data_IF_548858993862
#
_entry.id   IF_548858993862
#
_cell.length_a   1.000
_cell.length_b   1.000
_cell.length_c   1.000
_cell.angle_alpha   90.00
_cell.angle_beta   90.00
_cell.angle_gamma   90.00
#
_symmetry.space_group_name_H-M   'P 1'
#
loop_
_entity.id
_entity.type
_entity.pdbx_description
1 polymer ?
#
# COMPACT_ATOMS: atom_id res chain seq x y z
N UNK A 1 41.69 -28.27 44.47
CA UNK A 1 42.26 -29.42 44.35
C UNK A 1 42.04 -29.79 42.48
N UNK A 2 42.78 -30.26 41.67
CA UNK A 2 43.17 -30.40 40.58
C UNK A 2 42.27 -29.25 39.24
N UNK A 3 42.84 -28.56 38.46
CA UNK A 3 44.30 -28.59 37.64
C UNK A 3 44.33 -29.60 36.73
N UNK A 4 44.20 -29.60 35.02
CA UNK A 4 44.88 -30.57 34.22
C UNK A 4 44.10 -29.14 32.98
N UNK A 5 45.23 -28.54 32.35
CA UNK A 5 46.13 -28.68 31.33
C UNK A 5 45.72 -29.49 30.20
N UNK A 6 45.16 -28.05 28.89
CA UNK A 6 46.10 -27.82 27.94
C UNK A 6 46.57 -28.90 26.69
N UNK A 7 46.15 -29.34 25.41
CA UNK A 7 46.75 -29.42 24.34
C UNK A 7 46.14 -28.90 22.88
N UNK A 8 47.20 -28.07 22.55
CA UNK A 8 47.27 -27.38 21.01
C UNK A 8 47.82 -28.10 20.18
N UNK A 9 47.15 -28.93 18.90
CA UNK A 9 47.42 -29.01 17.79
C UNK A 9 47.55 -28.24 16.28
N UNK A 10 48.76 -27.91 16.39
CA UNK A 10 49.19 -26.71 15.27
C UNK A 10 48.96 -27.62 13.87
N UNK A 11 48.16 -28.00 13.11
CA UNK A 11 48.59 -28.46 11.84
C UNK A 11 48.11 -27.14 10.49
N UNK A 12 49.52 -27.26 10.14
CA UNK A 12 49.84 -26.51 8.95
C UNK A 12 49.81 -27.26 7.60
N UNK A 13 48.82 -26.57 6.88
CA UNK A 13 48.57 -27.29 5.63
C UNK A 13 49.21 -25.84 4.83
N UNK A 14 50.30 -25.58 3.75
CA UNK A 14 50.83 -26.72 2.83
C UNK A 14 49.91 -26.25 1.10
N UNK A 15 50.56 -25.02 0.98
CA UNK A 15 50.14 -24.44 -0.58
C UNK A 15 50.41 -25.59 -1.62
N UNK A 16 49.61 -26.50 -2.66
CA UNK A 16 49.77 -26.73 -3.58
C UNK A 16 49.04 -25.27 -4.16
N UNK A 17 49.81 -24.97 -5.11
CA UNK A 17 49.38 -24.33 -6.45
C UNK A 17 49.18 -25.34 -7.67
N UNK A 18 47.92 -25.65 -8.17
CA UNK A 18 47.35 -26.49 -9.16
C UNK A 18 47.24 -25.39 -10.15
N UNK A 19 47.92 -25.64 -11.16
CA UNK A 19 47.39 -24.65 -12.57
C UNK A 19 46.14 -25.46 -13.27
N UNK A 20 45.10 -24.66 -13.53
CA UNK A 20 43.62 -24.87 -13.82
C UNK A 20 43.81 -24.52 -15.39
N UNK A 21 44.02 -24.66 -15.90
CA UNK A 21 43.78 -24.66 -17.80
C UNK A 21 42.48 -23.75 -17.87
N UNK A 22 42.78 -22.58 -18.23
CA UNK A 22 41.19 -21.81 -18.68
C UNK A 22 40.55 -22.61 -20.02
N UNK A 23 39.81 -22.98 -19.84
CA UNK A 23 38.80 -23.81 -20.87
C UNK A 23 38.15 -22.41 -20.89
N UNK A 24 38.31 -21.31 -21.98
CA UNK A 24 37.01 -20.04 -22.26
C UNK A 24 35.72 -21.11 -22.60
N UNK A 25 34.59 -20.81 -21.75
CA UNK A 25 33.43 -21.20 -22.56
C UNK A 25 33.09 -19.47 -22.65
N UNK A 26 33.16 -19.44 -24.06
CA UNK A 26 32.06 -18.47 -25.06
C UNK A 26 30.68 -18.92 -24.80
N UNK A 27 30.21 -18.60 -24.06
CA UNK A 27 28.49 -18.61 -23.68
C UNK A 27 28.06 -17.63 -24.78
N UNK A 28 28.47 -18.00 -26.27
CA UNK A 28 28.07 -17.25 -27.80
C UNK A 28 26.39 -17.58 -27.23
N UNK A 29 25.46 -17.55 -26.70
CA UNK A 29 23.81 -17.21 -26.77
C UNK A 29 23.46 -15.98 -26.93
N UNK A 30 24.13 -15.17 -27.98
CA UNK A 30 22.57 -14.40 -28.38
C UNK A 30 21.31 -14.65 -28.06
N UNK A 31 20.75 -14.68 -27.57
CA UNK A 31 19.15 -13.98 -26.99
C UNK A 31 18.81 -13.66 -28.53
N UNK A 32 17.86 -14.64 -29.33
CA UNK A 32 17.24 -14.05 -30.53
C UNK A 32 16.83 -12.99 -30.64
N UNK A 33 17.41 -11.46 -31.23
CA UNK A 33 16.06 -10.46 -31.00
C UNK A 33 14.74 -11.14 -31.78
N UNK A 34 13.68 -10.96 -31.14
CA UNK A 34 12.97 -10.67 -31.50
C UNK A 34 12.68 -9.78 -31.79
N UNK A 35 12.44 -9.53 -33.74
CA UNK A 35 11.85 -8.22 -33.75
C UNK A 35 11.24 -6.95 -33.23
N UNK A 36 12.06 -6.06 -32.95
CA UNK A 36 11.81 -5.23 -31.84
C UNK A 36 10.38 -4.52 -32.09
N UNK A 37 8.71 -5.15 -32.00
CA UNK A 37 7.86 -4.87 -32.06
C UNK A 37 8.15 -4.09 -30.14
N UNK A 38 8.60 -2.70 -29.96
CA UNK A 38 8.70 -2.15 -29.12
C UNK A 38 7.51 -2.42 -28.22
N UNK A 39 8.09 -2.61 -26.70
CA UNK A 39 6.98 -2.96 -26.14
C UNK A 39 6.16 -1.48 -25.03
N UNK A 40 4.71 -1.94 -25.06
CA UNK A 40 4.11 -0.73 -24.73
C UNK A 40 3.37 -1.04 -23.72
N UNK A 41 3.19 0.65 -23.31
CA UNK A 41 2.48 -0.04 -21.45
C UNK A 41 1.10 -1.04 -21.66
N UNK A 42 -0.06 -0.49 -22.77
CA UNK A 42 -0.91 -1.54 -22.97
C UNK A 42 -0.57 -3.11 -23.46
N UNK A 43 0.51 -3.47 -24.06
CA UNK A 43 1.17 -4.76 -23.87
C UNK A 43 1.39 -5.47 -22.97
N UNK A 44 2.15 -4.38 -21.91
CA UNK A 44 2.45 -5.12 -20.47
C UNK A 44 1.20 -5.13 -19.39
N UNK A 45 0.77 -4.49 -19.60
CA UNK A 45 -0.54 -4.07 -18.55
C UNK A 45 -2.23 -4.44 -19.00
N UNK A 46 -2.14 -5.39 -20.54
CA UNK A 46 -3.40 -5.50 -20.92
C UNK A 46 -4.42 -4.76 -21.50
N UNK A 47 -3.63 -3.54 -21.54
CA UNK A 47 -4.43 -2.38 -22.10
C UNK A 47 -5.20 -1.86 -21.23
N UNK A 48 -5.04 -1.97 -19.55
CA UNK A 48 -5.42 -1.45 -18.66
C UNK A 48 -5.23 -0.16 -17.69
N UNK A 49 -6.10 0.83 -18.45
CA UNK A 49 -5.16 2.14 -17.34
C UNK A 49 -5.42 2.19 -15.86
N UNK A 50 -5.95 1.57 -15.75
CA UNK A 50 -5.93 0.82 -13.81
C UNK A 50 -4.52 0.43 -13.69
N UNK A 51 -4.00 -0.03 -14.31
CA UNK A 51 -2.33 -0.65 -14.27
C UNK A 51 -1.75 0.12 -15.03
N UNK A 52 -1.99 0.44 -15.67
CA UNK A 52 -0.82 1.83 -15.96
C UNK A 52 -0.70 2.84 -15.04
N UNK A 53 -2.08 3.15 -14.61
CA UNK A 53 -1.98 4.13 -13.26
C UNK A 53 -1.24 3.33 -11.82
N UNK A 54 -1.75 2.34 -11.65
CA UNK A 54 -0.75 1.29 -10.38
C UNK A 54 0.96 1.54 -10.65
N UNK A 55 0.65 1.33 -11.76
CA UNK A 55 2.44 1.63 -11.86
C UNK A 55 2.85 2.94 -11.80
N UNK A 56 2.60 4.12 -12.14
CA UNK A 56 2.67 5.53 -12.14
C UNK A 56 2.71 5.67 -10.14
N UNK A 57 1.67 5.29 -9.56
CA UNK A 57 1.95 5.20 -8.15
C UNK A 57 3.08 4.65 -8.06
N UNK A 58 3.14 3.42 -8.00
CA UNK A 58 4.62 2.71 -7.80
C UNK A 58 5.91 3.77 -7.93
N UNK A 59 6.30 3.52 -8.69
CA UNK A 59 6.76 5.01 -9.69
C UNK A 59 7.26 6.48 -8.83
N UNK A 60 6.51 6.94 -7.88
CA UNK A 60 6.09 8.04 -7.20
C UNK A 60 6.85 7.26 -5.92
N UNK A 61 5.98 6.29 -5.39
CA UNK A 61 6.29 5.67 -4.46
C UNK A 61 8.26 4.94 -4.41
N UNK A 62 8.19 4.43 -5.13
CA UNK A 62 10.25 4.18 -5.46
C UNK A 62 10.65 5.44 -5.40
N UNK A 63 10.40 6.58 -5.95
CA UNK A 63 10.94 8.11 -6.52
C UNK A 63 11.46 8.39 -4.98
N UNK A 64 10.52 8.54 -4.28
CA UNK A 64 10.27 9.14 -2.52
C UNK A 64 11.61 8.20 -1.88
N UNK A 65 11.16 6.45 -2.19
CA UNK A 65 12.18 5.54 -1.04
C UNK A 65 13.66 5.84 -1.47
N UNK A 66 13.99 5.73 -3.00
CA UNK A 66 14.98 5.67 -3.37
C UNK A 66 16.07 7.22 -3.07
N UNK A 67 15.18 8.14 -2.87
CA UNK A 67 15.54 9.57 -2.98
C UNK A 67 15.44 10.26 -1.66
N UNK A 68 15.10 9.72 -0.42
CA UNK A 68 14.77 9.68 0.76
C UNK A 68 14.21 11.31 1.01
N UNK A 69 13.06 10.98 -0.12
CA UNK A 69 12.57 12.38 -0.41
C UNK A 69 12.05 13.68 0.97
N UNK A 70 12.57 14.82 1.26
CA UNK A 70 11.68 15.20 2.13
C UNK A 70 10.27 15.25 2.04
N UNK A 71 9.17 15.78 2.82
CA UNK A 71 7.93 15.93 2.69
C UNK A 71 7.30 17.25 1.99
N UNK A 72 8.72 18.21 1.82
CA UNK A 72 8.21 19.22 0.85
C UNK A 72 8.61 18.54 -1.12
N UNK A 73 9.27 18.00 -0.96
CA UNK A 73 9.71 16.95 -2.22
C UNK A 73 8.38 16.04 -2.51
N UNK A 74 7.94 15.50 -1.38
CA UNK A 74 6.62 14.37 -1.84
C UNK A 74 5.43 15.24 -1.89
N UNK A 75 5.27 16.15 -1.88
CA UNK A 75 3.95 17.41 -1.88
C UNK A 75 3.88 17.44 -3.93
N UNK A 76 4.84 17.41 -4.39
CA UNK A 76 5.34 17.69 -5.58
C UNK A 76 5.04 16.68 -6.28
N UNK A 77 4.99 15.44 -5.76
CA UNK A 77 5.02 13.89 -6.26
C UNK A 77 3.42 13.65 -7.42
N UNK A 78 2.86 13.90 -6.94
CA UNK A 78 1.01 14.23 -7.76
C UNK A 78 1.43 14.85 -8.99
N UNK A 79 2.84 16.01 -9.32
CA UNK A 79 2.57 16.84 -10.08
C UNK A 79 3.83 16.14 -11.35
N UNK A 80 4.53 14.72 -10.76
CA UNK A 80 5.69 14.42 -11.48
C UNK A 80 4.91 13.71 -12.91
N UNK A 81 5.19 14.59 -13.96
CA UNK A 81 4.59 13.82 -15.13
C UNK A 81 5.25 12.29 -15.57
N UNK A 82 4.14 11.90 -15.64
CA UNK A 82 4.70 10.01 -15.85
C UNK A 82 3.24 9.68 -16.97
N UNK A 83 3.66 8.44 -17.95
CA UNK A 83 2.93 8.26 -18.77
C UNK A 83 1.73 7.90 -19.00
N UNK A 84 0.96 8.44 -19.38
CA UNK A 84 -0.75 7.95 -19.49
C UNK A 84 -1.12 7.43 -20.38
N UNK A 85 -0.25 7.45 -21.66
CA UNK A 85 -0.55 6.39 -23.34
C UNK A 85 -0.42 5.18 -23.03
N UNK A 86 -1.53 4.15 -22.87
CA UNK A 86 -1.42 2.78 -23.29
C UNK A 86 0.04 2.55 -24.36
N UNK A 87 0.14 3.40 -25.39
CA UNK A 87 0.98 3.24 -26.58
C UNK A 87 2.67 3.89 -26.33
N UNK A 88 2.55 4.47 -25.04
CA UNK A 88 3.95 5.00 -24.41
C UNK A 88 4.89 4.06 -24.32
N UNK A 89 5.81 4.24 -24.63
CA UNK A 89 7.21 3.25 -24.69
C UNK A 89 8.15 3.47 -23.72
N UNK A 90 8.41 4.85 -22.70
CA UNK A 90 9.44 5.21 -22.52
C UNK A 90 9.49 4.13 -20.56
N UNK A 91 9.84 2.51 -21.21
CA UNK A 91 10.88 2.36 -19.77
C UNK A 91 11.56 1.26 -20.49
N UNK A 92 12.41 0.26 -19.62
CA UNK A 92 12.70 -0.75 -20.03
C UNK A 92 12.68 -1.79 -19.16
N UNK A 93 12.55 -2.75 -19.44
CA UNK A 93 11.61 -4.10 -18.73
C UNK A 93 12.96 -5.27 -18.38
N UNK A 94 13.44 -5.35 -17.08
CA UNK A 94 14.39 -6.63 -16.85
C UNK A 94 14.14 -7.37 -16.45
N UNK A 95 14.45 -8.59 -16.09
CA UNK A 95 14.61 -9.65 -15.29
C UNK A 95 14.48 -9.53 -13.82
N UNK A 96 14.35 -8.39 -13.34
CA UNK A 96 14.15 -8.07 -11.58
C UNK A 96 13.68 -6.17 -11.94
N UNK A 97 13.69 -5.34 -12.67
CA UNK A 97 12.57 -4.40 -12.59
C UNK A 97 11.97 -3.57 -14.00
N UNK A 98 11.12 -3.02 -14.00
CA UNK A 98 10.63 -2.15 -14.53
C UNK A 98 11.02 -0.77 -14.95
N UNK A 99 11.92 -0.26 -15.45
CA UNK A 99 12.43 1.31 -15.19
C UNK A 99 11.71 1.98 -16.19
N UNK A 100 11.09 2.86 -15.76
CA UNK A 100 10.11 4.25 -16.59
C UNK A 100 11.36 5.15 -16.58
N UNK A 101 11.85 5.71 -17.70
CA UNK A 101 12.35 6.80 -18.19
C UNK A 101 11.81 8.10 -18.31
N UNK A 102 12.05 8.94 -17.21
CA UNK A 102 11.57 10.21 -17.61
C UNK A 102 11.75 11.38 -18.24
N UNK A 103 10.82 12.40 -18.19
CA UNK A 103 11.12 13.58 -19.12
C UNK A 103 11.58 14.61 -17.37
N UNK A 104 12.55 15.68 -18.22
CA UNK A 104 13.13 16.62 -17.55
C UNK A 104 12.06 17.55 -16.40
N UNK A 105 12.11 17.21 -15.20
CA UNK A 105 11.26 17.09 -14.34
C UNK A 105 12.05 17.78 -12.72
N UNK A 106 11.25 18.48 -12.07
CA UNK A 106 11.74 19.15 -10.97
C UNK A 106 12.70 18.34 -9.68
N UNK A 107 12.90 17.06 -10.26
CA UNK A 107 13.92 16.31 -8.95
C UNK A 107 14.81 15.69 -9.66
N UNK A 108 15.46 16.34 -10.70
CA UNK A 108 16.67 15.93 -11.78
C UNK A 108 16.76 14.40 -11.33
N UNK A 109 15.65 13.69 -11.77
CA UNK A 109 16.07 12.23 -12.00
C UNK A 109 15.35 11.75 -13.60
N UNK A 110 16.49 11.25 -14.06
CA UNK A 110 16.06 10.59 -15.47
C UNK A 110 15.53 9.64 -15.48
N UNK A 111 15.46 8.34 -14.28
CA UNK A 111 14.39 7.21 -14.24
C UNK A 111 14.44 6.74 -13.15
N UNK A 112 13.09 6.05 -13.10
CA UNK A 112 13.09 5.65 -11.93
C UNK A 112 12.99 3.68 -11.84
N UNK A 113 13.87 3.07 -11.36
CA UNK A 113 13.47 1.75 -11.64
C UNK A 113 12.97 0.74 -10.55
N UNK A 114 11.39 0.50 -11.18
CA UNK A 114 10.32 -0.26 -9.91
C UNK A 114 10.67 -2.20 -9.70
N UNK A 115 11.50 -2.82 -8.49
CA UNK A 115 11.69 -4.01 -8.57
C UNK A 115 9.94 -4.90 -8.90
N UNK A 116 10.22 -6.06 -9.55
CA UNK A 116 9.07 -6.22 -10.24
C UNK A 116 8.11 -7.07 -9.18
N UNK A 117 8.42 -7.64 -8.31
CA UNK A 117 7.96 -8.11 -6.89
C UNK A 117 7.12 -7.14 -6.39
N UNK A 118 7.34 -6.00 -6.72
CA UNK A 118 5.84 -4.81 -6.46
C UNK A 118 5.29 -4.30 -7.78
N UNK A 119 4.92 -5.20 -8.79
CA UNK A 119 4.61 -5.14 -9.95
C UNK A 119 3.69 -6.20 -10.38
N UNK A 120 3.74 -7.59 -9.19
CA UNK A 120 2.97 -8.38 -9.01
C UNK A 120 1.73 -8.38 -9.31
N UNK A 121 1.29 -9.06 -10.54
CA UNK A 121 -0.42 -8.83 -10.94
C UNK A 121 -1.24 -7.27 -11.18
N UNK A 122 0.00 -6.25 -11.68
CA UNK A 122 0.06 -5.40 -12.24
C UNK A 122 0.93 -5.76 -13.96
N UNK A 123 1.19 -6.05 -14.00
CA UNK A 123 2.51 -6.65 -15.72
C UNK A 123 1.51 -7.97 -15.46
N UNK A 124 0.88 -8.34 -16.95
CA UNK A 124 0.66 -9.61 -17.26
C UNK A 124 2.18 -10.91 -16.97
N UNK A 125 1.92 -12.04 -16.32
CA UNK A 125 2.90 -12.42 -15.54
C UNK A 125 3.45 -13.12 -17.17
N UNK A 126 3.65 -13.29 -18.47
CA UNK A 126 3.99 -13.43 -19.51
C UNK A 126 5.45 -12.61 -19.63
N UNK A 127 5.36 -11.40 -19.03
CA UNK A 127 6.42 -10.65 -18.96
C UNK A 127 7.69 -10.51 -17.65
N UNK A 128 7.07 -11.19 -16.67
CA UNK A 128 7.72 -11.53 -15.36
C UNK A 128 8.05 -12.77 -15.34
N UNK A 129 9.28 -12.84 -14.57
CA UNK A 129 9.58 -14.67 -14.20
C UNK A 129 8.83 -15.38 -13.06
N UNK A 130 8.56 -16.29 -13.57
CA UNK A 130 7.08 -17.05 -12.51
C UNK A 130 7.50 -16.86 -11.37
N UNK A 131 8.66 -16.60 -10.41
CA UNK A 131 8.43 -16.11 -9.13
C UNK A 131 7.77 -14.76 -8.76
N UNK A 132 7.53 -14.38 -9.68
CA UNK A 132 6.85 -12.51 -9.22
C UNK A 132 4.98 -13.20 -9.87
N UNK A 133 4.74 -14.49 -10.04
CA UNK A 133 3.29 -14.86 -10.33
C UNK A 133 2.38 -14.27 -9.20
N UNK A 134 1.23 -13.49 -9.38
CA UNK A 134 0.71 -13.16 -8.53
C UNK A 134 -0.21 -14.82 -8.11
N UNK A 135 0.22 -14.62 -6.67
CA UNK A 135 -0.02 -15.45 -5.48
C UNK A 135 -1.66 -15.22 -4.91
N UNK A 136 -2.85 -15.41 -5.38
CA UNK A 136 -3.80 -14.97 -4.43
C UNK A 136 -3.45 -15.15 -3.30
N UNK A 137 -3.57 -14.01 -2.20
CA UNK A 137 -3.36 -14.83 -0.47
C UNK A 137 -4.43 -15.83 -0.09
N UNK A 138 -4.32 -16.48 0.60
CA UNK A 138 -4.68 -17.90 1.35
C UNK A 138 -5.92 -16.38 2.24
N UNK A 139 -6.97 -17.36 2.65
CA UNK A 139 -7.47 -16.74 3.64
C UNK A 139 -8.61 -17.73 4.06
N UNK A 140 -9.28 -17.94 5.43
CA UNK A 140 -9.70 -18.32 6.05
C UNK A 140 -11.35 -18.04 5.04
N UNK A 141 -12.68 -19.14 5.63
CA UNK A 141 -13.68 -18.80 4.26
C UNK A 141 -14.56 -17.36 4.80
N UNK A 142 -14.23 -17.15 6.07
CA UNK A 142 -15.02 -15.81 6.35
C UNK A 142 -13.76 -14.77 7.19
N UNK A 143 -13.93 -14.04 6.67
CA UNK A 143 -12.99 -12.58 6.44
C UNK A 143 -13.17 -11.39 6.41
N UNK A 144 -13.29 -10.17 7.31
CA UNK A 144 -13.27 -8.89 7.53
C UNK A 144 -12.02 -8.00 7.50
N UNK A 145 -12.53 -6.90 7.42
CA UNK A 145 -11.31 -5.41 7.18
C UNK A 145 -12.34 -4.67 8.24
N UNK A 146 -11.48 -4.62 9.34
CA UNK A 146 -11.43 -3.22 9.83
C UNK A 146 -11.02 -1.78 9.63
N UNK A 147 -11.61 -0.81 9.25
CA UNK A 147 -10.70 0.21 9.05
C UNK A 147 -11.34 1.84 10.15
N UNK A 148 -10.64 2.56 10.53
CA UNK A 148 -10.74 3.91 11.34
C UNK A 148 -10.54 5.26 10.46
N UNK A 149 -11.66 5.91 10.11
CA UNK A 149 -11.48 7.31 9.76
C UNK A 149 -10.77 8.51 10.89
N UNK A 150 -10.97 9.59 10.15
CA UNK A 150 -10.52 11.06 10.61
C UNK A 150 -9.04 11.55 11.42
N UNK A 151 -8.59 10.21 12.11
CA UNK A 151 -7.25 9.98 13.03
C UNK A 151 -5.80 10.75 12.59
N UNK A 152 -4.86 10.72 13.16
CA UNK A 152 -5.13 10.09 14.53
C UNK A 152 -5.14 10.98 15.79
N UNK A 153 -5.96 10.85 16.18
CA UNK A 153 -6.46 11.23 17.96
C UNK A 153 -5.36 11.12 18.72
N UNK A 154 -4.75 12.28 19.47
CA UNK A 154 -3.84 11.88 20.45
C UNK A 154 -4.31 10.35 21.74
N UNK A 155 -4.60 10.67 22.08
CA UNK A 155 -5.14 10.14 23.31
C UNK A 155 -6.10 8.30 22.87
N UNK A 156 -7.15 8.83 21.78
CA UNK A 156 -7.96 7.15 21.81
C UNK A 156 -7.04 6.35 20.15
N UNK A 157 -6.64 7.33 19.54
CA UNK A 157 -5.96 5.72 18.23
C UNK A 157 -5.05 5.04 19.50
N UNK A 158 -3.83 5.47 19.91
CA UNK A 158 -3.28 5.06 21.10
C UNK A 158 -3.76 4.02 22.15
N UNK A 159 -4.90 4.13 22.83
CA UNK A 159 -5.82 3.15 23.60
C UNK A 159 -6.82 2.39 22.11
N UNK A 160 -6.94 2.71 20.77
CA UNK A 160 -7.38 1.72 20.43
C UNK A 160 -6.46 0.89 19.60
N UNK A 161 -4.89 0.93 19.61
CA UNK A 161 -4.28 -0.10 19.16
C UNK A 161 -3.66 -0.86 19.95
N UNK A 162 -3.52 -0.01 21.50
CA UNK A 162 -3.56 -1.26 22.35
C UNK A 162 -4.73 -1.99 22.47
N UNK A 163 -5.71 -2.20 22.14
CA UNK A 163 -6.96 -2.94 21.92
C UNK A 163 -6.35 -3.98 20.76
N UNK A 164 -6.64 -3.13 19.57
CA UNK A 164 -5.49 -4.29 18.14
C UNK A 164 -5.02 -4.94 18.95
N UNK A 165 -3.66 -4.67 19.27
CA UNK A 165 -2.69 -5.43 19.28
C UNK A 165 -3.15 -6.73 20.81
N UNK A 166 -3.66 -6.50 22.02
CA UNK A 166 -4.80 -7.28 22.51
C UNK A 166 -5.31 -8.50 21.99
N UNK A 167 -6.29 -8.11 21.06
CA UNK A 167 -6.74 -9.11 20.28
C UNK A 167 -6.05 -9.59 19.06
N UNK A 168 -4.55 -9.31 18.82
CA UNK A 168 -3.82 -9.89 17.33
C UNK A 168 -4.25 -9.84 16.17
N UNK A 169 -5.50 -8.23 16.50
CA UNK A 169 -5.80 -7.64 15.25
C UNK A 169 -5.39 -6.63 14.31
N UNK A 170 -4.86 -6.48 13.26
CA UNK A 170 -4.28 -5.12 12.40
C UNK A 170 -5.62 -4.97 11.76
N UNK A 171 -5.51 -3.42 11.27
CA UNK A 171 -6.67 -2.42 10.93
C UNK A 171 -5.73 -1.75 9.86
N UNK A 172 -7.08 -0.62 8.97
CA UNK A 172 -6.44 0.45 8.04
C UNK A 172 -6.92 2.12 8.61
N UNK A 173 -6.17 2.69 9.01
CA UNK A 173 -6.34 4.37 9.27
C UNK A 173 -6.52 4.99 8.07
N UNK A 174 -7.55 5.51 7.93
CA UNK A 174 -7.07 6.58 6.65
C UNK A 174 -7.27 7.95 7.82
N UNK A 175 -6.23 8.53 7.44
CA UNK A 175 -5.99 9.41 8.29
C UNK A 175 -5.90 10.90 7.84
N UNK A 176 -6.38 12.29 8.37
CA UNK A 176 -6.32 13.35 8.28
C UNK A 176 -5.07 13.80 8.08
N UNK A 177 -4.68 14.72 7.36
CA UNK A 177 -3.10 15.28 7.11
C UNK A 177 -3.25 16.38 8.14
N UNK A 178 -3.75 16.96 8.44
CA UNK A 178 -4.03 18.37 9.65
C UNK A 178 -3.47 17.10 10.75
N UNK A 179 -4.50 16.22 11.39
CA UNK A 179 -4.02 15.56 12.32
C UNK A 179 -2.90 14.91 12.44
N UNK A 180 -2.26 14.09 11.14
CA UNK A 180 -1.12 13.63 11.36
C UNK A 180 0.13 14.71 11.60
N UNK A 181 0.01 16.11 11.09
CA UNK A 181 0.54 16.87 11.24
C UNK A 181 0.97 17.41 12.51
N UNK A 182 -0.14 17.73 13.13
CA UNK A 182 -0.06 17.79 14.88
C UNK A 182 0.23 16.22 15.75
N UNK A 183 -0.10 15.07 15.17
CA UNK A 183 0.36 14.28 15.92
C UNK A 183 1.49 12.98 15.20
N UNK A 184 2.80 13.60 14.36
CA UNK A 184 3.41 12.61 14.08
C UNK A 184 4.04 11.26 14.69
N UNK A 185 3.71 11.25 15.94
CA UNK A 185 4.19 10.01 16.47
C UNK A 185 3.19 8.79 16.38
N UNK A 186 2.14 9.30 16.82
CA UNK A 186 0.86 8.49 16.94
C UNK A 186 0.64 7.72 15.48
N UNK A 187 1.24 8.29 13.83
CA UNK A 187 1.04 7.79 13.13
C UNK A 187 2.37 6.76 12.98
N UNK A 188 3.34 7.22 13.48
CA UNK A 188 4.66 6.58 13.51
C UNK A 188 4.17 5.42 14.70
N UNK A 189 3.33 5.44 15.45
CA UNK A 189 2.70 4.10 16.10
C UNK A 189 1.91 3.02 15.90
N UNK A 190 1.22 3.77 14.50
CA UNK A 190 0.08 3.14 13.69
C UNK A 190 1.19 2.12 12.98
N UNK A 191 1.89 2.47 12.15
CA UNK A 191 2.54 1.54 11.58
C UNK A 191 3.47 0.89 11.66
N UNK A 192 4.33 0.96 13.07
CA UNK A 192 4.91 -0.01 13.87
C UNK A 192 4.71 -1.14 14.65
N UNK A 193 2.81 -0.94 15.00
CA UNK A 193 2.36 -1.78 15.23
C UNK A 193 1.35 -3.07 14.23
N UNK A 194 2.05 -2.79 12.78
CA UNK A 194 1.47 -3.63 11.71
C UNK A 194 0.31 -3.14 10.93
N UNK A 195 -0.29 -2.60 11.59
CA UNK A 195 -1.32 -1.54 10.90
C UNK A 195 -1.17 -0.86 9.83
N UNK A 196 -2.26 -0.88 8.94
CA UNK A 196 -2.02 0.31 7.59
C UNK A 196 -2.07 1.65 7.45
N UNK A 197 -2.02 2.59 6.79
CA UNK A 197 -2.10 4.41 6.57
C UNK A 197 -2.37 4.22 5.73
N UNK A 198 -3.55 4.83 5.67
CA UNK A 198 -4.55 5.43 4.38
C UNK A 198 -4.39 7.28 4.35
N UNK A 199 -4.80 7.48 2.98
CA UNK A 199 -4.89 9.33 2.70
C UNK A 199 -6.58 9.52 3.22
N UNK A 200 -6.77 10.66 3.80
CA UNK A 200 -7.77 10.72 4.41
C UNK A 200 -8.43 12.38 4.03
N UNK A 201 -7.75 12.89 2.93
CA UNK A 201 -7.61 14.37 2.83
C UNK A 201 -7.23 15.39 3.93
N UNK A 202 -6.24 16.22 3.36
CA UNK A 202 -5.87 17.13 4.38
C UNK A 202 -6.94 17.95 5.90
N UNK A 203 -8.21 18.01 5.36
CA UNK A 203 -8.87 18.78 6.50
C UNK A 203 -10.82 18.21 5.93
N UNK A 204 -10.38 16.58 5.64
CA UNK A 204 -11.65 16.42 5.72
C UNK A 204 -12.85 17.55 4.67
N UNK A 205 -12.35 17.84 3.52
CA UNK A 205 -13.82 18.50 2.50
C UNK A 205 -14.18 17.23 1.90
N UNK A 206 -15.31 17.65 1.40
CA UNK A 206 -15.92 16.61 0.38
C UNK A 206 -14.84 16.96 -1.27
N UNK A 207 -14.42 16.52 -1.43
CA UNK A 207 -13.29 16.66 -2.50
C UNK A 207 -14.08 16.57 -4.38
N UNK A 208 -15.34 16.20 -3.96
CA UNK A 208 -16.27 16.67 -5.36
C UNK A 208 -16.19 17.68 -5.71
N UNK A 209 -16.44 18.77 -4.12
CA UNK A 209 -17.07 20.06 -4.28
C UNK A 209 -15.68 20.87 -4.97
N UNK A 210 -14.65 20.43 -4.82
CA UNK A 210 -13.56 21.02 -5.30
C UNK A 210 -13.04 21.26 -6.55
N UNK A 211 -12.38 22.59 -7.22
CA UNK A 211 -11.16 22.31 -8.58
C UNK A 211 -10.48 20.94 -8.25
N UNK A 212 -10.05 21.03 -9.46
CA UNK A 212 -8.82 19.68 -9.51
C UNK A 212 -7.51 19.52 -8.99
N UNK A 213 -7.31 21.43 -8.76
CA UNK A 213 -5.67 21.85 -8.12
C UNK A 213 -5.81 21.66 -6.84
N UNK A 214 -7.38 21.95 -5.85
CA UNK A 214 -7.89 22.01 -4.64
C UNK A 214 -7.76 20.52 -4.28
N UNK A 215 -8.32 19.60 -4.76
CA UNK A 215 -8.55 18.62 -4.37
C UNK A 215 -7.41 17.47 -4.83
N UNK A 216 -6.77 17.98 -6.14
CA UNK A 216 -5.32 17.03 -6.05
C UNK A 216 -4.35 17.82 -4.91
N UNK A 217 -3.90 18.73 -4.33
CA UNK A 217 -3.71 19.65 -3.35
C UNK A 217 -3.83 18.87 -1.62
N UNK A 218 -5.40 18.26 -1.47
CA UNK A 218 -5.87 18.04 -0.38
C UNK A 218 -5.00 16.41 -0.31
N UNK A 219 -4.69 15.46 -1.18
CA UNK A 219 -4.25 14.41 -1.15
C UNK A 219 -3.07 14.67 -1.18
N UNK A 220 -2.43 15.46 -1.91
CA UNK A 220 -0.95 15.68 -2.08
C UNK A 220 -0.03 16.11 -0.49
N UNK A 221 -0.96 17.05 0.06
CA UNK A 221 -0.37 17.78 1.90
C UNK A 221 -0.41 16.54 2.63
N UNK A 222 -1.65 15.72 2.81
CA UNK A 222 -1.60 14.23 3.30
C UNK A 222 -0.63 13.22 3.29
N UNK A 223 -0.02 13.54 2.21
CA UNK A 223 0.68 11.96 1.62
C UNK A 223 2.50 12.77 1.95
N UNK A 224 2.25 14.03 1.98
CA UNK A 224 3.67 14.47 2.18
C UNK A 224 3.70 14.88 4.36
N UNK A 225 2.33 14.51 4.88
CA UNK A 225 2.53 14.83 6.58
C UNK A 225 2.80 12.68 6.80
N UNK A 226 1.85 12.27 6.13
CA UNK A 226 2.16 10.75 7.09
C UNK A 226 3.96 10.63 6.00
N UNK A 227 4.02 10.65 4.93
CA UNK A 227 5.13 10.21 4.65
C UNK A 227 6.59 11.07 5.48
N UNK A 228 6.30 12.03 6.07
CA UNK A 228 7.23 13.02 7.23
C UNK A 228 7.51 12.26 8.15
N UNK A 229 6.17 12.28 9.03
CA UNK A 229 6.11 10.85 10.09
C UNK A 229 6.45 9.54 10.05
N UNK A 230 6.06 8.73 8.75
CA UNK A 230 6.67 7.91 9.12
C UNK A 230 7.74 7.20 8.20
N UNK A 231 7.63 7.83 7.29
CA UNK A 231 8.85 7.00 6.29
C UNK A 231 8.25 6.91 4.93
N UNK A 232 7.24 6.61 5.11
CA UNK A 232 5.78 5.47 4.03
C UNK A 232 5.24 6.69 3.12
N UNK A 233 4.76 6.23 1.90
CA UNK A 233 3.90 6.90 1.30
C UNK A 233 2.46 5.99 1.82
N UNK A 234 1.72 6.46 1.74
CA UNK A 234 0.17 5.78 1.53
C UNK A 234 -0.36 5.27 0.38
N UNK A 235 -1.16 3.89 0.94
CA UNK A 235 -0.91 3.07 -0.52
C UNK A 235 -2.82 3.33 -1.31
N UNK A 236 -3.37 3.98 -0.50
CA UNK A 236 -5.07 4.04 0.11
C UNK A 236 -5.70 5.01 0.11
N UNK A 237 -6.79 5.65 -0.60
CA UNK A 237 -7.43 6.96 -0.46
C UNK A 237 -8.58 6.76 -0.11
N UNK A 238 -9.33 7.14 0.97
CA UNK A 238 -10.90 6.89 0.99
C UNK A 238 -11.09 8.75 1.07
N UNK A 239 -11.91 8.79 0.03
CA UNK A 239 -12.21 10.12 0.19
C UNK A 239 -13.72 10.38 1.07
N UNK A 240 -13.26 11.34 1.78
CA UNK A 240 -14.23 11.99 2.78
C UNK A 240 -15.92 11.69 2.43
N UNK A 241 -16.50 11.38 2.96
CA UNK A 241 -18.43 11.48 3.30
C UNK A 241 -18.28 10.30 1.72
N UNK A 242 -17.35 9.17 1.20
CA UNK A 242 -17.40 8.54 0.51
C UNK A 242 -17.22 9.27 -0.90
N UNK A 243 -17.21 10.66 -0.59
CA UNK A 243 -17.57 11.23 -2.08
C UNK A 243 -16.31 11.06 -3.28
N UNK A 244 -16.41 10.76 -4.00
CA UNK A 244 -16.00 10.69 -5.17
C UNK A 244 -16.63 10.34 -6.91
N UNK A 245 -16.24 10.56 -7.90
CA UNK A 245 -16.14 10.81 -9.11
C UNK A 245 -15.04 10.65 -10.28
N UNK A 246 -15.30 10.04 -11.42
CA UNK A 246 -14.50 9.35 -11.83
C UNK A 246 -13.38 11.47 -12.38
N UNK A 247 -13.66 12.48 -12.42
CA UNK A 247 -13.07 13.70 -12.42
C UNK A 247 -11.99 13.48 -10.95
N UNK A 248 -12.59 12.97 -10.44
CA UNK A 248 -11.36 13.38 -8.40
C UNK A 248 -10.90 12.32 -8.90
N UNK A 249 -11.24 11.16 -8.80
CA UNK A 249 -10.60 9.35 -8.50
C UNK A 249 -9.41 9.23 -9.74
N UNK A 250 -10.03 9.99 -10.90
CA UNK A 250 -8.20 10.01 -11.88
C UNK A 250 -7.23 10.34 -10.99
N UNK A 251 -7.10 12.05 -10.33
CA UNK A 251 -6.25 13.06 -10.46
C UNK A 251 -5.05 12.46 -9.53
N UNK A 252 -4.92 11.23 -8.63
CA UNK A 252 -3.95 10.71 -7.90
C UNK A 252 -3.23 9.38 -8.25
N UNK A 253 -3.83 8.76 -9.49
CA UNK A 253 -3.53 7.41 -9.58
C UNK A 253 -3.07 6.31 -8.32
N UNK A 254 -4.70 6.26 -7.79
CA UNK A 254 -4.63 5.62 -6.33
C UNK A 254 -5.82 4.27 -6.22
N UNK A 255 -5.93 3.46 -5.62
CA UNK A 255 -6.94 3.02 -5.11
C UNK A 255 -7.89 3.48 -3.98
N UNK A 256 -9.47 3.60 -4.28
CA UNK A 256 -10.07 4.62 -3.35
C UNK A 256 -10.96 2.93 -2.44
N UNK A 257 -10.80 3.37 -1.44
CA UNK A 257 -11.38 2.44 -0.31
C UNK A 257 -12.73 2.66 0.39
N UNK A 258 -13.71 2.60 -0.06
CA UNK A 258 -15.14 2.50 0.39
C UNK A 258 -15.27 1.43 1.36
N UNK A 259 -16.24 1.64 1.96
CA UNK A 259 -16.94 0.42 3.07
C UNK A 259 -18.17 -0.27 2.27
N UNK A 260 -18.47 -1.47 2.63
CA UNK A 260 -20.00 -2.03 2.76
C UNK A 260 -20.36 -2.08 4.33
N UNK A 261 -20.23 -1.84 5.11
CA UNK A 261 -20.58 -1.70 6.88
C UNK A 261 -20.16 -0.30 7.13
N UNK A 262 -20.65 0.60 6.91
CA UNK A 262 -20.97 1.61 8.20
C UNK A 262 -21.25 1.60 9.49
N UNK A 263 -20.88 1.42 10.19
CA UNK A 263 -20.87 0.92 11.62
C UNK A 263 -22.02 2.04 12.43
N UNK A 264 -22.05 3.62 11.87
CA UNK A 264 -22.83 4.99 12.39
C UNK A 264 -22.13 4.93 13.38
N UNK A 265 -20.85 5.34 13.98
CA UNK A 265 -20.30 5.01 15.34
C UNK A 265 -20.63 6.93 15.76
N UNK A 266 -20.14 7.40 14.17
CA UNK A 266 -20.33 8.83 14.11
C UNK A 266 -21.59 9.69 14.39
N UNK A 267 -23.04 8.90 14.21
CA UNK A 267 -24.19 9.67 14.21
C UNK A 267 -24.52 9.21 15.78
N UNK A 268 -24.49 7.67 15.98
CA UNK A 268 -24.87 7.33 17.45
C UNK A 268 -24.24 7.96 18.49
N UNK A 269 -22.67 7.93 18.60
CA UNK A 269 -22.36 8.28 19.96
C UNK A 269 -22.39 6.86 20.87
N UNK A 270 -23.13 5.74 20.74
CA UNK A 270 -23.09 5.00 21.62
C UNK A 270 -23.24 3.58 21.53
N UNK A 271 -21.87 3.12 22.93
CA UNK A 271 -21.47 2.19 22.08
C UNK A 271 -22.26 0.33 22.12
N UNK A 272 -23.17 0.35 22.89
CA UNK A 272 -23.91 -0.79 22.43
C UNK A 272 -24.89 -1.07 21.13
N UNK A 273 -25.12 0.53 20.82
CA UNK A 273 -25.94 0.63 19.79
C UNK A 273 -25.04 0.34 18.43
N UNK A 274 -23.45 0.82 18.81
CA UNK A 274 -22.62 0.72 17.37
C UNK A 274 -22.38 -0.81 17.16
N UNK A 275 -21.54 -1.21 18.23
CA UNK A 275 -22.07 -2.78 18.20
C UNK A 275 -22.86 -3.68 17.83
N UNK A 276 -24.18 -3.77 18.17
CA UNK A 276 -25.42 -4.34 17.55
C UNK A 276 -25.37 -3.91 16.07
N UNK A 277 -25.23 -2.46 15.85
CA UNK A 277 -25.23 -2.43 14.02
C UNK A 277 -24.41 -2.78 13.73
N UNK A 278 -23.07 -3.10 13.87
CA UNK A 278 -21.55 -3.36 13.09
C UNK A 278 -22.32 -5.18 13.48
N UNK A 279 -22.66 -5.76 14.12
CA UNK A 279 -22.53 -7.37 14.07
C UNK A 279 -24.31 -7.64 13.52
N UNK A 280 -24.68 -6.78 13.51
CA UNK A 280 -25.61 -7.25 12.16
C UNK A 280 -26.33 -7.06 10.92
N UNK A 281 -24.82 -6.14 10.38
CA UNK A 281 -24.56 -5.77 9.10
C UNK A 281 -23.07 -6.35 8.59
N UNK A 282 -22.38 -6.71 9.05
CA UNK A 282 -21.57 -7.80 9.29
C UNK A 282 -21.50 -8.95 8.14
N UNK A 283 -20.95 -9.46 6.72
CA UNK A 283 -20.84 -10.10 6.16
C UNK A 283 -19.84 -10.55 5.63
N UNK A 284 -19.11 -11.62 5.16
CA UNK A 284 -18.02 -12.32 4.64
C UNK A 284 -17.44 -11.36 3.48
N UNK A 285 -16.86 -10.82 3.97
CA UNK A 285 -15.56 -9.60 2.90
C UNK A 285 -16.02 -8.49 3.14
N UNK A 286 -16.56 -8.20 4.41
CA UNK A 286 -16.73 -6.76 4.65
C UNK A 286 -15.65 -6.02 5.00
N UNK A 287 -15.77 -4.54 4.05
CA UNK A 287 -14.66 -3.66 5.15
C UNK A 287 -15.58 -2.92 5.97
N UNK A 288 -15.50 -2.74 7.02
CA UNK A 288 -16.12 -1.72 8.41
C UNK A 288 -15.51 -0.53 8.58
N UNK A 289 -16.59 0.08 8.56
CA UNK A 289 -16.03 1.69 8.42
C UNK A 289 -16.16 2.36 9.91
N UNK A 290 -15.59 2.52 11.02
CA UNK A 290 -15.66 3.35 11.80
C UNK A 290 -14.44 4.31 12.26
N UNK A 291 -14.76 5.36 13.51
CA UNK A 291 -13.78 6.72 13.72
C UNK A 291 -13.14 6.57 14.64
N UNK A 292 -11.83 6.88 14.73
CA UNK A 292 -11.31 6.47 15.93
C UNK A 292 -10.95 7.58 16.98
N UNK A 293 -11.67 8.60 16.71
CA UNK A 293 -11.70 10.16 17.28
C UNK A 293 -13.09 10.18 18.33
N UNK A 294 -14.08 8.95 18.66
CA UNK A 294 -14.73 8.71 19.57
C UNK A 294 -14.45 8.19 20.49
N UNK A 295 -15.06 8.64 21.83
CA UNK A 295 -14.13 6.91 23.06
C UNK A 295 -15.41 6.06 22.31
N UNK A 296 -16.74 6.41 22.45
CA UNK A 296 -17.48 5.63 21.93
C UNK A 296 -17.67 4.12 21.14
N UNK A 297 -17.08 5.03 20.07
CA UNK A 297 -16.48 3.75 18.77
C UNK A 297 -15.28 2.96 19.15
N UNK A 298 -14.07 3.71 20.08
CA UNK A 298 -12.98 2.88 20.36
C UNK A 298 -13.30 1.61 21.28
N UNK A 299 -14.39 2.40 22.44
CA UNK A 299 -15.08 1.10 23.67
C UNK A 299 -15.81 0.08 22.86
N UNK A 300 -16.07 0.33 21.65
CA UNK A 300 -17.26 -0.52 20.63
C UNK A 300 -16.09 -2.23 20.63
N UNK A 301 -15.16 -1.20 19.95
CA UNK A 301 -14.05 -2.74 19.51
C UNK A 301 -13.92 -3.93 19.93
N UNK A 302 -13.24 -3.54 21.11
CA UNK A 302 -12.83 -5.55 21.79
C UNK A 302 -14.44 -6.20 21.74
N UNK A 303 -15.74 -5.58 21.91
CA UNK A 303 -16.91 -6.90 21.10
C UNK A 303 -16.79 -7.18 20.77
N UNK A 304 -16.60 -5.98 19.37
CA UNK A 304 -16.99 -6.30 17.79
C UNK A 304 -16.10 -7.51 17.68
N UNK A 305 -14.79 -7.31 18.36
CA UNK A 305 -13.46 -8.15 17.58
C UNK A 305 -13.91 -9.91 18.07
N UNK A 306 -14.08 -9.31 19.66
CA UNK A 306 -14.26 -10.87 20.30
C UNK A 306 -15.85 -11.84 19.52
N UNK A 307 -16.39 -10.96 19.13
CA UNK A 307 -17.94 -11.89 18.63
C UNK A 307 -17.80 -11.84 17.30
N UNK A 308 -17.08 -11.46 16.35
CA UNK A 308 -16.85 -11.62 15.22
C UNK A 308 -15.26 -13.04 14.87
N UNK A 309 -14.67 -12.64 16.02
CA UNK A 309 -14.32 -13.68 15.76
C UNK A 309 -14.94 -15.10 16.96
N UNK A 310 -15.36 -14.93 17.46
CA UNK A 310 -16.66 -16.42 17.58
C UNK A 310 -17.55 -16.78 16.82
N UNK A 311 -17.98 -15.79 15.15
CA UNK A 311 -18.93 -16.13 14.60
C UNK A 311 -17.45 -16.49 13.12
N UNK A 312 -16.30 -17.15 13.59
CA UNK A 312 -15.43 -17.58 12.44
C UNK A 312 -14.50 -16.61 11.41
N UNK A 313 -14.95 -15.15 12.14
CA UNK A 313 -14.44 -14.41 10.96
C UNK A 313 -12.46 -14.07 11.57
N UNK A 314 -11.79 -14.20 10.17
CA UNK A 314 -10.48 -13.52 10.84
C UNK A 314 -10.44 -12.08 10.39
N UNK A 315 -9.82 -11.27 11.31
CA UNK A 315 -9.91 -10.24 10.75
C UNK A 315 -8.27 -9.63 9.95
N UNK A 316 -8.38 -9.16 8.80
CA UNK A 316 -7.39 -8.95 7.96
C UNK A 316 -7.48 -7.49 7.02
N UNK A 317 -5.98 -7.72 6.48
CA UNK A 317 -5.64 -6.31 5.83
C UNK A 317 -6.32 -6.17 5.05
N UNK A 318 -6.49 -5.46 3.55
CA UNK A 318 -7.11 -4.76 2.64
C UNK A 318 -6.28 -5.25 1.73
N UNK A 319 -5.36 -5.81 1.22
CA UNK A 319 -5.01 -6.84 0.16
C UNK A 319 -5.07 -8.06 0.28
N UNK A 320 -5.35 -8.80 1.78
CA UNK A 320 -5.76 -9.89 1.93
C UNK A 320 -7.37 -10.22 2.19
N UNK A 321 -8.22 -9.53 2.40
CA UNK A 321 -9.35 -9.07 2.14
C UNK A 321 -9.65 -9.41 0.95
N UNK A 322 -9.41 -8.11 -0.10
CA UNK A 322 -9.67 -7.98 -1.46
C UNK A 322 -9.27 -9.67 -2.54
N UNK A 323 -7.90 -10.08 -2.04
CA UNK A 323 -7.98 -11.10 -2.92
C UNK A 323 -7.27 -10.84 -4.24
N UNK A 324 -6.70 -9.71 -4.60
CA UNK A 324 -6.49 -9.35 -6.13
C UNK A 324 -5.74 -7.97 -5.83
N UNK A 325 -4.85 -7.73 -6.52
CA UNK A 325 -4.03 -6.31 -7.12
C UNK A 325 -5.51 -5.15 -6.86
N UNK A 326 -5.09 -3.77 -5.82
CA UNK A 326 -5.63 -2.96 -5.49
C UNK A 326 -5.12 -1.93 -6.63
N UNK A 327 -6.03 -1.47 -7.61
CA UNK A 327 -5.66 -0.74 -8.94
C UNK A 327 -6.14 0.85 -8.61
N UNK A 328 -5.27 1.48 -9.17
CA UNK A 328 -5.60 2.90 -9.31
C UNK A 328 -6.65 3.02 -9.85
N UNK A 329 -7.77 4.31 -9.38
CA UNK A 329 -8.81 4.43 -10.67
C UNK A 329 -10.01 3.31 -10.49
N UNK A 330 -9.79 1.93 -9.50
CA UNK A 330 -11.07 1.64 -9.46
C UNK A 330 -11.41 2.14 -7.40
N UNK A 331 -12.81 1.63 -7.32
CA UNK A 331 -13.38 2.01 -5.65
C UNK A 331 -13.52 0.29 -5.29
N UNK A 332 -12.99 0.24 -4.24
CA UNK A 332 -13.39 -1.20 -3.36
C UNK A 332 -14.21 -0.82 -2.39
N UNK A 333 -15.41 -1.97 -2.04
CA UNK A 333 -16.83 -1.45 -0.69
C UNK A 333 -16.31 -3.33 -0.01
N UNK A 334 -15.82 -3.71 -0.83
CA UNK A 334 -15.80 -5.56 0.42
C UNK A 334 -15.26 -6.16 -0.61
N UNK A 335 -14.67 -7.81 -0.72
CA UNK A 335 -13.95 -8.83 -1.35
C UNK A 335 -14.92 -8.65 -2.26
N UNK A 336 -14.75 -9.18 -3.28
CA UNK A 336 -15.68 -9.18 -4.81
C UNK A 336 -16.53 -8.16 -5.27
N UNK A 337 -16.80 -7.01 -4.50
CA UNK A 337 -17.07 -5.64 -4.91
C UNK A 337 -16.18 -4.40 -4.99
N UNK A 338 -16.15 -4.46 -6.30
CA UNK A 338 -15.14 -3.56 -6.83
C UNK A 338 -15.74 -2.79 -8.53
N UNK A 339 -15.36 -1.77 -8.39
CA UNK A 339 -16.24 -0.63 -10.30
C UNK A 339 -15.16 0.42 -9.75
N UNK A 340 -15.43 0.83 -11.26
CA UNK A 340 -14.87 2.03 -11.65
C UNK A 340 -14.87 3.37 -10.74
N UNK A 341 -14.22 4.09 -10.94
CA UNK A 341 -14.52 6.00 -10.18
C UNK A 341 -15.22 6.48 -10.91
#
# INVERSE_FOLDING_TARGET
MITLFRNHLFITLGIIATAITTLGFQTNQKVAAATSNQLTYGKITNNSLHRLGTIRQLTRSQLAEDHHLTGKQVQQLVYLPLPKRLTAHNFTLSRTHLTIHLVKNSYNVNEVAIPLNKLTGIILNRYMPKQYDYVKPATPKKVVSLTFDDGPDPTLTPKLLKILQRYHVHATFFEVGSSVMKYPAVSRSVLKDGNQIGNHSRNHPQLTNLSNSRARHQIALTDAAIYKATGTLPQYVRPPYGAINSRVGNLFDRPIIQWSVDSRDWAYLNTPKTVNHVLATTHNGSIILMHDIHPTSVAAVPQIISTLKKRGYTFVLLPNLIQRPLLAGLQYFGRGDYRGV
#
